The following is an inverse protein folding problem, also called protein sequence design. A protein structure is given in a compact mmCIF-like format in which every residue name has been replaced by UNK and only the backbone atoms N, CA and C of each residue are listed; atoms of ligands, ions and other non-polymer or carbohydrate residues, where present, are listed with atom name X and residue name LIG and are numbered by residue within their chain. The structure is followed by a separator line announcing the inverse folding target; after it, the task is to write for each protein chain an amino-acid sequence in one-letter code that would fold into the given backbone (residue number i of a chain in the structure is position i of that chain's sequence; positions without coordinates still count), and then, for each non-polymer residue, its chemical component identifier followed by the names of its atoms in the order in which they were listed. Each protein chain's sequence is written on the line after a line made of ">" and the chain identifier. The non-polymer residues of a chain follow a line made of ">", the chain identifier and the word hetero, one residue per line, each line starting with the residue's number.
data_IF_461974853774
#
_entry.id   IF_461974853774
#
_cell.length_a   1.000
_cell.length_b   1.000
_cell.length_c   1.000
_cell.angle_alpha   90.00
_cell.angle_beta   90.00
_cell.angle_gamma   90.00
#
_symmetry.space_group_name_H-M   'P 1'
#
loop_
_entity.id
_entity.type
_entity.pdbx_description
1 polymer ?
#
# COMPACT_ATOMS: atom_id res chain seq x y z
N UNK A 1 24.17 -6.56 -72.09
CA UNK A 1 24.31 -5.54 -71.03
C UNK A 1 22.89 -5.17 -70.17
N UNK A 2 22.95 -6.34 -68.97
CA UNK A 2 21.46 -6.02 -68.68
C UNK A 2 21.43 -5.46 -67.48
N UNK A 3 21.00 -3.97 -67.50
CA UNK A 3 20.23 -3.11 -66.31
C UNK A 3 19.63 -3.74 -65.80
N UNK A 4 19.44 -3.75 -64.24
CA UNK A 4 18.40 -3.58 -63.06
C UNK A 4 18.68 -3.06 -61.90
N UNK A 5 17.57 -2.76 -61.12
CA UNK A 5 17.94 -2.67 -59.55
C UNK A 5 18.34 -1.74 -59.01
N UNK A 6 17.82 -0.44 -59.50
CA UNK A 6 17.93 0.70 -58.40
C UNK A 6 16.75 1.82 -57.72
N UNK A 7 15.38 0.98 -58.61
CA UNK A 7 14.14 1.68 -57.70
C UNK A 7 13.50 1.19 -56.72
N UNK A 8 14.01 -0.09 -56.42
CA UNK A 8 12.90 -0.57 -55.48
C UNK A 8 13.40 0.22 -54.39
N UNK A 9 15.21 0.12 -53.92
CA UNK A 9 15.46 1.10 -52.33
C UNK A 9 15.03 2.06 -52.43
N UNK A 10 14.96 3.00 -53.36
CA UNK A 10 14.58 4.71 -53.28
C UNK A 10 13.20 4.41 -53.16
N UNK A 11 12.26 4.04 -53.64
CA UNK A 11 11.22 3.71 -53.05
C UNK A 11 10.92 3.41 -51.47
N UNK A 12 11.21 2.27 -50.52
CA UNK A 12 11.55 1.82 -49.60
C UNK A 12 11.92 3.20 -48.73
N UNK A 13 12.54 3.79 -48.71
CA UNK A 13 13.68 4.91 -48.02
C UNK A 13 12.03 6.29 -48.28
N UNK A 14 11.60 6.47 -49.15
CA UNK A 14 10.52 7.64 -49.69
C UNK A 14 9.70 7.35 -48.52
N UNK A 15 9.09 5.69 -48.42
CA UNK A 15 8.08 5.46 -47.79
C UNK A 15 8.27 5.42 -46.65
N UNK A 16 9.48 5.01 -45.80
CA UNK A 16 9.82 5.20 -44.41
C UNK A 16 9.85 6.54 -44.16
N UNK A 17 10.41 7.51 -44.79
CA UNK A 17 10.46 9.13 -44.77
C UNK A 17 9.23 9.81 -44.51
N UNK A 18 7.94 9.13 -45.66
CA UNK A 18 6.50 9.42 -45.33
C UNK A 18 5.96 9.19 -43.96
N UNK A 19 6.07 8.07 -43.72
CA UNK A 19 5.76 7.21 -42.72
C UNK A 19 6.29 7.98 -40.98
N UNK A 20 7.47 8.65 -41.44
CA UNK A 20 7.96 10.01 -40.28
C UNK A 20 7.33 10.90 -40.73
N UNK A 21 7.01 11.37 -41.36
CA UNK A 21 6.12 12.75 -41.42
C UNK A 21 4.84 12.54 -40.68
N UNK A 22 3.92 11.74 -41.15
CA UNK A 22 2.98 11.52 -40.93
C UNK A 22 2.82 11.12 -38.77
N UNK A 23 3.96 10.21 -38.56
CA UNK A 23 3.89 10.27 -37.28
C UNK A 23 4.36 11.51 -36.50
N UNK A 24 5.10 12.45 -37.27
CA UNK A 24 5.36 13.50 -36.64
C UNK A 24 4.40 14.50 -36.41
N UNK A 25 3.36 14.53 -37.52
CA UNK A 25 2.65 15.17 -37.54
C UNK A 25 1.28 14.71 -36.29
N UNK A 26 1.10 13.33 -36.29
CA UNK A 26 0.44 13.18 -34.92
C UNK A 26 0.86 13.37 -33.77
N UNK A 27 1.93 13.19 -33.24
CA UNK A 27 2.86 13.84 -32.17
C UNK A 27 2.56 15.16 -31.77
N UNK A 28 2.64 16.00 -32.89
CA UNK A 28 2.59 17.58 -32.72
C UNK A 28 1.08 17.85 -32.35
N UNK A 29 -0.26 16.92 -33.31
CA UNK A 29 -1.80 17.32 -32.96
C UNK A 29 -2.28 16.73 -31.72
N UNK A 30 -1.63 15.89 -31.19
CA UNK A 30 -1.61 15.14 -29.67
C UNK A 30 -1.15 16.60 -28.92
N UNK A 31 -0.08 16.85 -28.65
CA UNK A 31 0.57 18.03 -28.42
C UNK A 31 -0.51 18.97 -28.45
N UNK A 32 -0.50 19.37 -29.56
CA UNK A 32 -1.47 21.01 -29.58
C UNK A 32 -2.62 20.76 -28.92
N UNK A 33 -3.39 19.54 -29.04
CA UNK A 33 -4.84 18.86 -27.94
C UNK A 33 -4.56 19.11 -26.30
N UNK A 34 -3.45 18.60 -26.18
CA UNK A 34 -2.95 18.53 -24.71
C UNK A 34 -2.73 19.79 -24.42
N UNK A 35 -2.10 20.73 -25.20
CA UNK A 35 -2.06 22.37 -24.72
C UNK A 35 -3.25 23.38 -24.82
N UNK A 36 -4.01 23.02 -25.53
CA UNK A 36 -5.78 23.63 -25.90
C UNK A 36 -6.05 23.04 -24.08
N UNK A 37 -5.80 22.26 -23.87
CA UNK A 37 -6.70 21.49 -22.51
C UNK A 37 -5.76 22.25 -21.08
N UNK A 38 -4.57 23.00 -21.22
CA UNK A 38 -3.50 23.63 -20.19
C UNK A 38 -4.69 25.16 -20.33
N UNK A 39 -4.83 25.82 -21.57
CA UNK A 39 -5.72 26.72 -21.51
C UNK A 39 -7.06 26.65 -20.74
N UNK A 40 -7.74 25.55 -20.29
CA UNK A 40 -9.03 25.89 -19.49
C UNK A 40 -8.59 25.73 -18.18
N UNK A 41 -7.42 25.80 -17.15
CA UNK A 41 -7.00 26.10 -16.09
C UNK A 41 -6.38 27.40 -16.30
N UNK A 42 -6.73 28.58 -16.48
CA UNK A 42 -6.09 29.95 -16.12
C UNK A 42 -7.68 30.84 -16.12
N UNK A 43 -8.01 30.60 -14.97
CA UNK A 43 -8.79 31.85 -14.06
C UNK A 43 -8.84 31.66 -12.72
N UNK A 44 -7.19 31.91 -12.26
CA UNK A 44 -7.03 32.00 -10.83
C UNK A 44 -6.20 33.96 -11.67
N UNK A 45 -7.07 35.25 -11.09
CA UNK A 45 -6.45 36.45 -11.68
C UNK A 45 -6.34 36.70 -10.58
N UNK A 46 -4.96 36.86 -10.24
CA UNK A 46 -4.20 37.94 -9.43
C UNK A 46 -4.73 39.10 -9.07
N UNK A 47 -5.50 39.36 -8.20
CA UNK A 47 -6.16 40.38 -8.12
C UNK A 47 -5.01 41.18 -7.50
N UNK A 48 -4.30 42.77 -7.19
CA UNK A 48 -3.85 43.22 -6.85
C UNK A 48 -4.49 43.93 -5.67
N UNK A 49 -4.90 43.61 -4.48
CA UNK A 49 -5.22 44.15 -3.17
C UNK A 49 -4.69 44.95 -2.82
N UNK A 50 -4.81 46.45 -2.87
CA UNK A 50 -4.24 47.58 -2.26
C UNK A 50 -4.10 47.56 -0.86
N UNK A 51 -3.75 47.39 0.46
CA UNK A 51 -3.79 47.46 1.57
C UNK A 51 -4.76 48.71 2.48
N UNK A 52 -6.19 48.14 2.52
CA UNK A 52 -7.15 49.23 2.94
C UNK A 52 -7.25 48.51 4.23
N UNK A 53 -7.31 48.41 5.46
CA UNK A 53 -7.41 47.93 6.68
C UNK A 53 -9.14 47.05 6.82
N UNK A 54 -9.29 46.15 6.21
CA UNK A 54 -10.21 45.04 6.47
C UNK A 54 -10.16 44.33 8.00
N UNK A 55 -10.65 44.24 8.73
CA UNK A 55 -10.77 42.81 9.57
C UNK A 55 -10.32 41.72 9.49
N UNK A 56 -9.49 41.25 9.58
CA UNK A 56 -9.58 39.52 9.39
C UNK A 56 -10.73 38.73 9.48
N UNK A 57 -11.12 38.62 8.99
CA UNK A 57 -12.71 37.70 9.38
C UNK A 57 -11.52 35.89 9.26
N UNK A 58 -10.76 35.55 10.60
CA UNK A 58 -10.45 34.32 10.87
C UNK A 58 -11.59 33.20 10.65
N UNK A 59 -11.97 32.80 9.42
CA UNK A 59 -12.92 31.92 8.79
C UNK A 59 -13.96 31.24 9.43
N UNK A 60 -15.19 31.74 9.91
CA UNK A 60 -16.21 30.94 10.50
C UNK A 60 -15.36 29.31 10.43
N UNK A 61 -14.49 28.30 11.97
CA UNK A 61 -14.77 27.44 11.50
C UNK A 61 -15.91 26.27 11.16
N UNK A 62 -15.82 26.00 9.99
CA UNK A 62 -16.47 24.66 9.57
C UNK A 62 -16.84 23.55 10.60
N UNK A 63 -17.69 23.66 11.64
CA UNK A 63 -17.95 22.93 12.49
C UNK A 63 -18.30 21.53 12.21
N UNK A 64 -19.11 21.40 10.75
CA UNK A 64 -19.87 20.27 10.07
C UNK A 64 -18.56 19.35 9.30
N UNK A 65 -17.45 20.40 9.09
CA UNK A 65 -16.29 19.45 8.74
C UNK A 65 -15.42 18.33 10.15
N UNK A 66 -15.23 19.42 11.20
CA UNK A 66 -14.87 18.81 12.06
C UNK A 66 -15.34 17.52 12.72
N UNK A 67 -16.37 17.64 12.63
CA UNK A 67 -17.67 16.73 13.45
C UNK A 67 -17.60 15.02 12.43
N UNK A 68 -17.80 15.65 10.80
CA UNK A 68 -17.12 14.43 10.14
C UNK A 68 -16.08 13.75 10.47
N UNK A 69 -14.99 14.80 10.64
CA UNK A 69 -13.36 14.43 10.30
C UNK A 69 -13.55 13.34 11.70
N UNK A 70 -14.04 14.01 12.54
CA UNK A 70 -14.06 13.34 14.31
C UNK A 70 -14.67 11.63 14.05
N UNK A 71 -15.92 11.71 13.70
CA UNK A 71 -16.62 10.64 13.15
C UNK A 71 -15.80 9.64 12.31
N UNK A 72 -14.81 9.65 11.07
CA UNK A 72 -14.29 8.69 9.97
C UNK A 72 -13.36 8.67 10.92
N UNK A 73 -12.75 9.43 11.83
CA UNK A 73 -11.62 8.83 12.50
C UNK A 73 -12.02 7.83 13.39
N UNK A 74 -13.05 7.71 14.13
CA UNK A 74 -13.63 6.97 15.37
C UNK A 74 -13.62 5.43 14.22
N UNK A 75 -14.14 5.47 13.44
CA UNK A 75 -14.95 4.26 12.67
C UNK A 75 -13.43 3.91 12.02
N UNK A 76 -12.27 4.48 11.54
CA UNK A 76 -11.39 3.77 11.24
C UNK A 76 -10.48 3.34 12.29
N UNK A 77 -10.35 4.24 13.59
CA UNK A 77 -9.97 3.27 14.32
C UNK A 77 -10.66 2.29 15.05
N UNK A 78 -11.62 2.18 15.15
CA UNK A 78 -12.59 0.87 15.27
C UNK A 78 -12.28 -0.05 13.41
N UNK A 79 -11.99 0.15 12.47
CA UNK A 79 -12.01 -0.75 11.69
C UNK A 79 -10.57 -1.37 12.07
N UNK A 80 -9.70 -0.89 12.51
CA UNK A 80 -8.10 -1.50 12.42
C UNK A 80 -7.95 -1.95 13.38
N UNK A 81 -8.84 -1.86 14.76
CA UNK A 81 -8.61 -2.25 15.75
C UNK A 81 -9.60 -3.71 15.99
N UNK A 82 -10.61 -3.79 14.82
CA UNK A 82 -10.86 -5.17 14.33
C UNK A 82 -10.15 -6.00 13.25
N UNK A 83 -9.12 -5.28 12.36
CA UNK A 83 -8.18 -6.08 12.11
C UNK A 83 -7.75 -6.73 12.69
N UNK A 84 -6.43 -5.97 13.47
CA UNK A 84 -5.47 -6.36 14.41
C UNK A 84 -5.92 -7.61 15.67
N UNK A 85 -7.36 -7.49 15.85
CA UNK A 85 -7.74 -9.05 16.80
C UNK A 85 -8.21 -9.62 15.35
N UNK A 86 -8.67 -9.93 14.53
CA UNK A 86 -8.68 -10.58 12.97
C UNK A 86 -7.65 -11.04 12.63
N UNK A 87 -6.45 -10.43 12.79
CA UNK A 87 -5.00 -11.29 13.23
C UNK A 87 -4.96 -12.21 13.91
N UNK A 88 -4.81 -11.41 15.67
CA UNK A 88 -4.69 -12.39 16.48
C UNK A 88 -5.36 -13.47 16.50
N UNK A 89 -6.77 -13.36 16.43
CA UNK A 89 -7.54 -14.62 16.71
C UNK A 89 -8.02 -15.36 15.44
N UNK A 90 -7.67 -14.71 14.30
CA UNK A 90 -8.32 -15.75 13.04
C UNK A 90 -10.29 -14.92 12.88
N UNK A 91 -10.43 -14.71 13.98
CA UNK A 91 -12.03 -14.48 13.89
C UNK A 91 -12.54 -13.28 13.09
N UNK A 92 -13.10 -13.81 11.99
CA UNK A 92 -12.84 -11.91 10.67
C UNK A 92 -14.44 -11.45 10.76
N UNK A 93 -15.59 -12.36 11.42
CA UNK A 93 -16.86 -11.92 11.37
C UNK A 93 -16.85 -10.09 11.73
N UNK A 94 -16.65 -9.80 12.70
CA UNK A 94 -16.83 -8.53 13.58
C UNK A 94 -15.96 -7.03 12.01
N UNK A 95 -14.91 -7.85 11.89
CA UNK A 95 -14.44 -7.27 10.60
C UNK A 95 -14.88 -7.65 9.28
N UNK A 96 -15.99 -8.26 9.22
CA UNK A 96 -17.08 -8.24 7.92
C UNK A 96 -17.72 -7.42 8.08
N UNK A 97 -18.01 -6.69 9.40
CA UNK A 97 -19.30 -5.95 9.25
C UNK A 97 -18.78 -4.12 8.63
N UNK A 98 -17.83 -4.18 8.10
CA UNK A 98 -17.53 -2.61 8.12
C UNK A 98 -17.64 -2.94 6.22
N UNK A 99 -17.39 -3.74 5.75
CA UNK A 99 -17.76 -4.00 4.07
C UNK A 99 -18.86 -4.64 3.74
N UNK A 100 -19.22 -3.75 2.30
CA UNK A 100 -20.35 -3.99 1.70
C UNK A 100 -19.90 -5.86 0.70
N UNK A 101 -19.88 -6.83 1.50
CA UNK A 101 -19.44 -7.96 0.48
C UNK A 101 -20.72 -8.52 -0.73
N UNK A 102 -21.87 -7.59 -1.23
CA UNK A 102 -22.16 -7.70 -2.11
C UNK A 102 -21.99 -6.43 -3.41
N UNK A 103 -20.81 -5.53 -3.00
CA UNK A 103 -19.90 -4.60 -4.07
C UNK A 103 -18.73 -5.11 -3.95
N UNK A 104 -18.56 -5.42 -5.82
CA UNK A 104 -17.04 -5.92 -5.86
C UNK A 104 -15.69 -5.20 -5.29
N UNK A 105 -15.76 -3.79 -5.24
CA UNK A 105 -14.97 -2.83 -4.80
C UNK A 105 -14.46 -3.45 -2.90
N UNK A 106 -15.57 -3.12 -2.24
CA UNK A 106 -15.92 -3.49 -1.09
C UNK A 106 -15.70 -5.15 -0.65
N UNK A 107 -15.90 -5.76 -1.12
CA UNK A 107 -15.18 -7.20 -1.31
C UNK A 107 -14.34 -7.71 -1.81
N UNK A 108 -13.28 -6.68 -2.32
CA UNK A 108 -12.27 -6.75 -2.97
C UNK A 108 -10.91 -6.40 -1.50
N UNK A 109 -11.80 -4.80 -1.39
CA UNK A 109 -11.11 -4.88 -0.07
C UNK A 109 -10.84 -5.45 0.97
N UNK A 110 -11.71 -6.04 1.53
CA UNK A 110 -11.90 -7.22 2.78
C UNK A 110 -11.02 -8.53 2.14
N UNK A 111 -11.32 -9.08 1.04
CA UNK A 111 -10.46 -10.02 0.28
C UNK A 111 -8.84 -9.53 0.67
N UNK A 112 -8.49 -8.44 0.06
CA UNK A 112 -7.35 -8.46 0.50
C UNK A 112 -6.63 -8.02 2.07
N UNK A 113 -7.62 -7.56 2.68
CA UNK A 113 -7.04 -7.72 3.77
C UNK A 113 -7.14 -9.28 4.39
N UNK A 114 -8.08 -10.55 4.06
CA UNK A 114 -7.29 -11.82 4.66
C UNK A 114 -6.33 -11.87 4.13
N UNK A 115 -6.08 -11.66 2.61
CA UNK A 115 -4.74 -12.72 2.33
C UNK A 115 -3.61 -12.01 3.22
N UNK A 116 -3.49 -10.46 3.58
CA UNK A 116 -2.66 -10.16 4.32
C UNK A 116 -2.85 -10.63 5.59
N UNK A 117 -3.61 -10.86 6.10
CA UNK A 117 -3.87 -11.53 7.27
C UNK A 117 -3.45 -13.14 7.54
N UNK A 118 -4.07 -13.80 6.52
CA UNK A 118 -3.09 -15.41 6.01
C UNK A 118 -1.93 -15.41 5.89
N UNK A 119 -1.32 -14.69 5.19
CA UNK A 119 0.28 -14.58 4.67
C UNK A 119 1.66 -14.37 6.20
N UNK A 120 0.71 -13.51 6.95
CA UNK A 120 1.35 -13.01 8.28
C UNK A 120 0.87 -14.02 9.31
N UNK A 121 0.07 -14.64 9.59
CA UNK A 121 -0.09 -15.73 10.36
C UNK A 121 0.73 -16.97 9.94
N UNK A 122 0.71 -17.31 8.84
CA UNK A 122 1.58 -17.89 8.51
C UNK A 122 3.03 -18.08 8.56
N UNK A 123 3.62 -17.08 8.13
CA UNK A 123 4.95 -16.59 7.94
C UNK A 123 5.27 -16.52 10.00
N UNK A 124 4.45 -15.76 10.91
CA UNK A 124 4.98 -16.44 11.96
C UNK A 124 4.99 -18.01 12.62
N UNK A 125 3.76 -18.56 12.22
CA UNK A 125 4.24 -19.69 12.72
C UNK A 125 5.10 -21.20 12.18
N UNK A 126 4.73 -20.84 10.50
CA UNK A 126 6.48 -21.63 10.17
C UNK A 126 7.91 -21.01 10.75
N UNK A 127 7.65 -20.00 11.69
CA UNK A 127 9.27 -19.45 12.25
C UNK A 127 9.16 -19.70 13.91
N UNK A 128 7.62 -20.36 13.92
CA UNK A 128 7.82 -20.76 15.87
C UNK A 128 7.47 -19.27 16.66
N UNK A 129 6.86 -18.13 15.87
CA UNK A 129 6.81 -16.78 16.02
C UNK A 129 4.86 -16.97 16.74
N UNK A 130 4.77 -16.49 17.88
CA UNK A 130 3.44 -15.86 18.52
C UNK A 130 3.58 -14.34 18.53
N UNK A 131 2.40 -13.71 17.74
CA UNK A 131 2.36 -11.84 17.76
C UNK A 131 1.51 -12.11 19.35
N UNK A 132 2.28 -11.58 20.08
CA UNK A 132 1.26 -11.48 21.53
C UNK A 132 0.38 -9.83 20.75
N UNK A 133 0.77 -9.33 20.36
CA UNK A 133 -0.29 -7.58 20.54
C UNK A 133 0.11 -7.03 18.97
N UNK A 134 -1.12 -6.17 18.64
CA UNK A 134 -0.86 -5.84 17.21
C UNK A 134 -1.67 -4.17 17.36
N UNK A 135 -1.06 -2.95 17.69
CA UNK A 135 -1.44 -1.73 17.74
C UNK A 135 -1.44 -1.04 16.27
N UNK A 136 -2.28 -0.34 15.76
CA UNK A 136 -2.29 0.72 14.68
C UNK A 136 -2.57 2.32 14.96
N UNK A 137 -2.04 2.92 14.77
CA UNK A 137 -2.01 4.32 14.88
C UNK A 137 -2.08 5.01 14.17
N UNK A 138 -3.32 5.79 13.70
CA UNK A 138 -3.95 6.46 12.39
C UNK A 138 -4.03 7.84 12.27
N UNK A 139 -3.35 8.55 11.32
CA UNK A 139 -3.63 9.92 11.19
C UNK A 139 -4.32 10.30 9.80
N UNK A 140 -6.07 10.73 9.70
CA UNK A 140 -6.57 10.70 8.21
C UNK A 140 -6.00 12.30 7.65
N UNK A 141 -5.53 12.33 6.57
CA UNK A 141 -5.40 13.32 5.71
C UNK A 141 -6.36 13.62 4.56
N UNK A 142 -6.40 14.60 3.89
CA UNK A 142 -6.70 15.27 2.41
C UNK A 142 -8.24 14.83 2.06
N UNK A 143 -9.52 15.08 3.41
CA UNK A 143 -10.62 14.57 3.83
C UNK A 143 -11.23 15.36 2.43
N UNK A 144 -12.06 14.36 1.64
CA UNK A 144 -13.05 15.10 0.54
C UNK A 144 -14.32 14.72 1.23
N UNK A 145 -15.45 14.94 0.91
CA UNK A 145 -16.50 15.04 0.86
C UNK A 145 -17.91 15.43 -0.21
N UNK A 146 -18.01 14.28 -0.71
CA UNK A 146 -19.06 14.45 -2.13
C UNK A 146 -20.40 14.11 -1.65
N UNK A 147 -20.62 14.58 -0.45
CA UNK A 147 -22.49 14.18 -0.27
C UNK A 147 -22.50 12.57 0.21
N UNK A 148 -22.52 12.09 -0.46
CA UNK A 148 -22.92 10.45 -0.54
C UNK A 148 -21.87 9.72 0.02
N UNK A 149 -20.74 10.27 0.08
CA UNK A 149 -19.22 9.51 0.81
C UNK A 149 -18.45 10.74 0.46
N UNK A 150 -16.98 9.79 1.67
CA UNK A 150 -15.96 10.21 2.14
C UNK A 150 -14.84 10.04 1.16
N UNK A 151 -13.59 10.41 0.75
CA UNK A 151 -12.67 10.25 0.48
C UNK A 151 -11.58 10.24 1.48
N UNK A 152 -10.09 9.86 1.61
CA UNK A 152 -9.42 10.40 2.14
C UNK A 152 -7.90 9.46 2.37
N UNK A 153 -6.91 9.79 2.57
CA UNK A 153 -6.22 9.04 2.83
C UNK A 153 -5.62 9.15 4.68
N UNK A 154 -5.40 7.81 4.39
CA UNK A 154 -5.26 7.63 6.35
C UNK A 154 -3.38 6.95 6.11
N UNK A 155 -2.73 7.67 6.90
CA UNK A 155 -1.30 6.67 7.46
C UNK A 155 -1.76 6.20 8.89
N UNK A 156 -1.25 4.79 8.51
CA UNK A 156 -1.57 3.73 9.25
C UNK A 156 0.15 3.62 9.91
N UNK A 157 0.55 4.28 11.45
CA UNK A 157 1.66 2.93 11.55
C UNK A 157 1.12 1.81 12.96
N UNK A 158 1.37 0.90 12.35
CA UNK A 158 1.38 -1.10 12.80
C UNK A 158 2.53 -1.10 13.84
N UNK A 159 2.16 -1.36 15.14
CA UNK A 159 3.15 -1.97 15.77
C UNK A 159 2.98 -3.40 16.12
N UNK A 160 4.27 -4.64 15.78
CA UNK A 160 3.16 -6.22 15.83
C UNK A 160 4.94 -6.26 17.00
N UNK A 161 4.23 -6.48 18.39
CA UNK A 161 5.03 -7.74 19.23
C UNK A 161 4.61 -8.89 19.05
N UNK A 162 5.79 -9.61 19.60
CA UNK A 162 6.12 -11.10 19.06
C UNK A 162 6.87 -11.73 20.19
N UNK A 163 6.44 -12.79 20.61
CA UNK A 163 7.75 -14.02 21.40
C UNK A 163 8.34 -15.06 20.27
N UNK A 164 9.14 -15.81 20.49
CA UNK A 164 9.18 -17.37 20.24
C UNK A 164 8.75 -18.24 21.12
N UNK A 165 7.81 -19.22 20.99
CA UNK A 165 7.10 -20.90 21.41
C UNK A 165 8.13 -20.87 22.45
N UNK A 166 9.56 -20.83 22.93
CA UNK A 166 10.05 -21.39 23.83
C UNK A 166 10.61 -19.73 24.20
N UNK A 167 10.68 -18.71 24.45
CA UNK A 167 11.01 -17.91 24.67
C UNK A 167 10.27 -16.51 24.92
N UNK A 168 10.10 -15.92 26.06
CA UNK A 168 9.25 -15.18 26.14
C UNK A 168 9.69 -13.45 26.35
N UNK A 169 10.90 -13.41 25.61
CA UNK A 169 11.53 -12.04 25.42
C UNK A 169 10.80 -11.30 24.20
N UNK A 170 10.23 -10.39 24.35
CA UNK A 170 9.25 -9.68 23.49
C UNK A 170 10.11 -9.34 22.22
N UNK A 171 9.86 -9.26 21.20
CA UNK A 171 10.24 -8.46 20.13
C UNK A 171 9.71 -7.50 19.52
N UNK A 172 9.61 -6.46 18.39
CA UNK A 172 9.02 -5.64 18.06
C UNK A 172 9.26 -4.97 16.62
N UNK A 173 7.92 -5.29 15.72
CA UNK A 173 8.71 -4.31 14.46
C UNK A 173 7.70 -3.51 14.09
N UNK A 174 7.74 -2.51 13.41
CA UNK A 174 6.73 -1.68 12.75
C UNK A 174 6.45 -1.69 11.45
N UNK A 175 5.37 -1.57 10.85
CA UNK A 175 5.19 -1.00 9.60
C UNK A 175 4.02 0.09 9.12
N UNK A 176 4.84 0.98 8.53
CA UNK A 176 3.78 2.17 7.85
C UNK A 176 2.85 1.99 6.92
N UNK A 177 1.71 2.16 6.92
CA UNK A 177 0.66 1.75 5.69
C UNK A 177 -0.13 3.27 5.23
N UNK A 178 0.17 3.66 4.19
CA UNK A 178 -0.58 4.78 3.62
C UNK A 178 -2.34 3.85 2.81
N UNK A 179 -3.12 4.37 3.43
CA UNK A 179 -4.65 4.30 2.99
C UNK A 179 -4.81 5.03 1.85
N UNK A 180 -5.61 4.79 1.17
CA UNK A 180 -6.72 5.86 0.43
C UNK A 180 -7.92 5.27 0.19
N UNK A 181 -8.86 6.12 1.10
CA UNK A 181 -9.75 4.92 1.97
C UNK A 181 -11.00 5.80 0.80
N UNK A 182 -12.28 5.25 0.38
CA UNK A 182 -13.58 5.84 -0.14
C UNK A 182 -14.78 4.94 1.20
N UNK A 183 -15.36 5.56 1.65
CA UNK A 183 -16.33 5.25 2.70
C UNK A 183 -17.57 6.25 2.44
N UNK A 184 -18.72 4.91 1.99
CA UNK A 184 -20.23 5.32 1.52
C UNK A 184 -20.60 5.97 2.61
N UNK A 185 -21.30 6.61 2.89
CA UNK A 185 -22.18 7.09 3.71
C UNK A 185 -23.39 6.74 4.27
N UNK A 186 -23.57 6.30 5.42
CA UNK A 186 -24.87 5.14 5.74
C UNK A 186 -25.62 6.06 7.19
N UNK A 187 -27.34 6.14 7.29
CA UNK A 187 -27.47 6.70 8.06
C UNK A 187 -26.64 7.69 9.23
N UNK A 188 -26.22 6.76 9.89
CA UNK A 188 -25.54 6.94 11.10
C UNK A 188 -24.10 6.51 11.42
N UNK A 189 -23.39 5.72 10.40
CA UNK A 189 -22.00 4.90 10.10
C UNK A 189 -21.63 5.36 8.39
N UNK A 190 -20.39 4.87 8.37
CA UNK A 190 -20.00 4.82 7.41
C UNK A 190 -19.88 3.08 7.12
N UNK A 191 -19.53 2.60 5.09
CA UNK A 191 -19.49 1.63 4.73
C UNK A 191 -18.43 1.81 3.95
N UNK A 192 -17.24 0.81 3.96
CA UNK A 192 -16.03 0.50 2.92
C UNK A 192 -16.43 0.40 1.57
N UNK A 193 -16.58 1.02 0.80
CA UNK A 193 -16.44 1.41 -0.66
C UNK A 193 -15.27 0.37 -1.22
N UNK A 194 -14.19 1.30 -0.67
CA UNK A 194 -12.92 1.30 -1.17
C UNK A 194 -11.57 0.92 -0.06
N UNK A 195 -10.66 0.43 -0.01
CA UNK A 195 -9.38 0.56 0.92
C UNK A 195 -8.48 0.07 0.12
N UNK A 196 -7.46 0.47 -0.64
CA UNK A 196 -6.22 0.93 -1.27
C UNK A 196 -4.79 1.11 -0.25
N UNK A 197 -3.96 0.09 -0.43
CA UNK A 197 -2.86 0.58 0.44
C UNK A 197 -1.65 -0.47 -0.15
N UNK A 198 -0.55 0.24 -0.62
CA UNK A 198 0.72 -0.53 -1.09
C UNK A 198 1.15 -1.63 0.26
N UNK A 199 1.20 -2.62 0.35
CA UNK A 199 2.23 -3.04 1.24
C UNK A 199 3.36 -3.38 1.21
N UNK A 200 4.05 -3.48 2.11
CA UNK A 200 5.43 -4.09 2.17
C UNK A 200 5.73 -5.56 1.61
N UNK A 201 4.56 -6.58 1.94
CA UNK A 201 4.27 -7.51 1.09
C UNK A 201 4.26 -7.95 -0.03
N UNK A 202 3.94 -6.36 -0.93
CA UNK A 202 4.16 -6.58 -2.10
C UNK A 202 3.07 -7.58 -3.05
N UNK A 203 3.44 -8.26 -3.90
CA UNK A 203 2.60 -9.08 -4.62
C UNK A 203 2.44 -10.61 -3.31
N UNK A 204 3.28 -10.86 -2.77
CA UNK A 204 3.35 -12.05 -2.08
C UNK A 204 1.83 -12.14 -0.88
N UNK A 205 1.61 -11.31 -0.21
CA UNK A 205 0.47 -10.77 -0.10
C UNK A 205 -0.90 -11.13 -0.97
N UNK A 206 -1.13 -9.85 -1.78
CA UNK A 206 -1.86 -9.80 -2.60
C UNK A 206 -2.58 -11.39 -3.78
N UNK A 207 -1.59 -12.43 -3.74
CA UNK A 207 -2.13 -13.03 -4.27
C UNK A 207 -1.70 -14.44 -3.47
N UNK A 208 -1.98 -14.29 -2.11
CA UNK A 208 -1.99 -15.54 -1.42
C UNK A 208 -3.11 -16.04 -1.16
N UNK A 209 -3.49 -17.47 -0.88
CA UNK A 209 -4.37 -17.89 -0.49
C UNK A 209 -4.77 -18.03 0.71
N UNK A 210 -6.58 -17.89 1.24
CA UNK A 210 -6.95 -17.86 2.57
C UNK A 210 -8.05 -19.06 2.36
N UNK A 211 -7.83 -19.69 3.50
CA UNK A 211 -9.06 -20.52 3.81
C UNK A 211 -10.17 -19.99 4.99
N UNK A 212 -11.21 -20.14 4.85
CA UNK A 212 -12.09 -19.75 5.83
C UNK A 212 -13.61 -21.05 6.20
N UNK A 213 -12.82 -21.09 7.59
CA UNK A 213 -13.93 -22.10 8.16
C UNK A 213 -14.79 -21.30 9.12
N UNK A 214 -16.04 -20.97 7.80
CA UNK A 214 -17.32 -20.25 9.00
C UNK A 214 -16.50 -18.22 9.27
N UNK A 215 -16.34 -17.86 10.01
CA UNK A 215 -15.69 -16.74 9.95
C UNK A 215 -14.22 -16.65 10.82
N UNK A 216 -13.68 -18.14 10.60
CA UNK A 216 -12.86 -18.21 10.97
C UNK A 216 -11.35 -18.28 9.95
N UNK A 217 -10.13 -17.89 9.97
CA UNK A 217 -9.38 -17.81 8.95
C UNK A 217 -7.98 -19.06 9.58
N UNK A 218 -8.11 -20.42 8.48
CA UNK A 218 -7.58 -21.02 9.14
C UNK A 218 -5.99 -20.87 8.28
N UNK A 219 -5.13 -21.94 9.58
CA UNK A 219 -3.49 -21.38 9.17
C UNK A 219 -3.57 -22.52 7.34
N UNK A 220 -2.79 -22.20 6.74
CA UNK A 220 -2.24 -22.91 5.42
C UNK A 220 -0.94 -23.51 5.74
N UNK A 221 -0.28 -23.42 7.03
CA UNK A 221 0.96 -23.50 7.29
C UNK A 221 0.93 -24.47 8.68
N UNK A 222 1.96 -25.47 9.06
CA UNK A 222 2.20 -26.16 10.08
C UNK A 222 3.19 -25.58 11.42
N UNK A 223 2.89 -24.86 12.16
CA UNK A 223 3.94 -24.57 13.43
C UNK A 223 5.30 -25.37 13.19
N UNK A 224 6.45 -24.31 13.07
CA UNK A 224 7.96 -25.06 13.29
C UNK A 224 8.41 -24.47 14.75
N UNK A 225 8.64 -25.35 15.15
CA UNK A 225 9.38 -25.27 16.78
C UNK A 225 11.19 -25.25 16.40
N UNK A 226 11.32 -25.71 15.44
CA UNK A 226 12.50 -25.83 15.24
C UNK A 226 13.06 -24.94 13.91
N UNK A 227 12.48 -23.98 13.81
CA UNK A 227 13.29 -23.29 12.64
C UNK A 227 14.77 -22.40 13.11
N UNK A 228 14.92 -22.13 11.78
CA UNK A 228 16.77 -21.47 12.17
C UNK A 228 16.92 -21.48 11.35
N UNK A 229 17.40 -20.16 11.31
CA UNK A 229 17.84 -19.24 10.40
C UNK A 229 19.30 -19.06 9.85
N UNK A 230 19.68 -19.49 8.92
CA UNK A 230 21.31 -19.63 8.17
C UNK A 230 21.78 -18.56 7.51
N UNK A 231 21.16 -17.68 7.72
CA UNK A 231 21.70 -16.25 7.26
C UNK A 231 23.11 -15.52 8.26
N UNK A 232 24.17 -15.50 7.21
CA UNK A 232 25.38 -15.02 7.94
C UNK A 232 25.37 -13.17 7.27
N UNK A 233 23.55 -12.44 7.87
CA UNK A 233 23.99 -11.30 7.54
C UNK A 233 24.45 -10.12 8.88
N UNK A 234 25.33 -9.21 8.10
CA UNK A 234 25.77 -8.20 9.62
C UNK A 234 24.99 -7.15 9.20
N UNK A 235 25.13 -6.24 10.39
CA UNK A 235 24.36 -4.46 10.78
C UNK A 235 25.50 -4.08 9.49
N UNK A 236 24.55 -3.11 8.91
CA UNK A 236 25.08 -2.46 7.72
C UNK A 236 25.15 -3.12 6.43
N UNK A 237 24.42 -4.66 5.94
CA UNK A 237 24.60 -5.19 5.26
C UNK A 237 23.89 -4.34 4.51
N UNK A 238 23.67 -4.22 3.06
CA UNK A 238 22.59 -3.92 2.22
C UNK A 238 22.00 -5.16 1.62
N UNK A 239 20.90 -5.27 2.02
CA UNK A 239 19.56 -6.29 1.46
C UNK A 239 19.12 -5.61 -0.29
N UNK A 240 19.49 -6.91 -0.94
CA UNK A 240 18.10 -6.22 -2.61
C UNK A 240 17.08 -7.08 -2.78
N UNK A 241 16.06 -6.89 -2.46
CA UNK A 241 14.58 -7.93 -2.84
C UNK A 241 14.39 -7.51 -4.54
N UNK A 242 14.56 -8.62 -4.99
CA UNK A 242 14.79 -9.03 -6.47
C UNK A 242 13.28 -9.57 -7.09
N UNK A 243 12.87 -8.84 -7.37
CA UNK A 243 11.25 -9.64 -8.19
C UNK A 243 11.64 -9.29 -10.10
N UNK A 244 11.66 -10.77 -10.27
CA UNK A 244 12.08 -10.79 -11.80
C UNK A 244 13.30 -10.32 -12.11
N UNK A 245 13.79 -9.39 -12.92
CA UNK A 245 14.91 -8.91 -13.58
C UNK A 245 15.37 -8.01 -12.63
N UNK A 246 14.34 -6.93 -11.75
CA UNK A 246 14.56 -6.25 -11.15
C UNK A 246 14.84 -5.90 -9.49
N UNK A 247 15.60 -4.98 -8.97
CA UNK A 247 15.23 -4.49 -7.60
C UNK A 247 13.92 -3.97 -7.34
N UNK A 248 12.99 -4.61 -6.62
CA UNK A 248 12.05 -4.01 -6.01
C UNK A 248 12.28 -2.84 -5.21
N UNK A 249 12.95 -3.27 -4.22
CA UNK A 249 13.42 -2.75 -3.06
C UNK A 249 14.75 -2.84 -2.39
N UNK A 250 15.11 -2.18 -1.68
CA UNK A 250 16.25 -2.51 -0.25
C UNK A 250 16.22 -2.12 0.60
N UNK A 251 16.64 -3.01 1.67
CA UNK A 251 16.46 -2.64 3.18
C UNK A 251 18.21 -2.73 4.08
N UNK A 252 18.83 -2.01 5.12
CA UNK A 252 19.87 -2.17 5.57
C UNK A 252 19.50 -2.98 6.82
N UNK A 253 20.27 -3.81 6.76
CA UNK A 253 20.44 -5.01 8.17
C UNK A 253 20.88 -3.82 9.29
N UNK A 254 19.55 -3.62 10.56
CA UNK A 254 19.74 -2.72 11.32
C UNK A 254 20.01 -3.15 12.86
N UNK A 255 19.69 -4.94 13.28
CA UNK A 255 19.79 -4.83 14.28
C UNK A 255 19.37 -6.70 13.97
N UNK A 256 18.80 -7.39 15.21
CA UNK A 256 18.68 -8.74 15.72
C UNK A 256 17.53 -8.80 16.49
N UNK A 257 16.74 -9.74 16.30
CA UNK A 257 16.02 -9.86 17.51
C UNK A 257 16.37 -10.72 18.68
N UNK A 258 15.28 -11.48 19.33
CA UNK A 258 16.09 -12.06 20.86
C UNK A 258 16.51 -13.52 20.00
N UNK A 259 16.54 -14.18 18.83
CA UNK A 259 17.51 -14.94 18.26
C UNK A 259 17.78 -15.19 17.20
N UNK A 260 18.49 -13.87 17.46
CA UNK A 260 19.46 -13.57 15.90
C UNK A 260 18.76 -13.52 14.85
N UNK A 261 17.53 -13.08 14.75
CA UNK A 261 17.03 -12.94 13.20
C UNK A 261 17.08 -11.28 12.97
N UNK A 262 17.61 -11.95 11.91
CA UNK A 262 18.52 -10.06 10.90
C UNK A 262 16.86 -9.45 10.84
N UNK A 263 16.96 -7.66 11.07
CA UNK A 263 15.88 -6.84 11.06
C UNK A 263 16.66 -5.92 10.45
N UNK A 264 15.69 -5.23 9.48
CA UNK A 264 16.04 -5.13 8.50
C UNK A 264 15.19 -3.09 8.14
N UNK A 265 15.86 -2.07 8.20
CA UNK A 265 14.69 -1.11 8.08
C UNK A 265 14.53 -0.53 6.72
N UNK A 266 13.56 -0.19 5.97
CA UNK A 266 13.59 0.18 4.50
C UNK A 266 12.77 1.55 3.89
N UNK A 267 13.69 2.33 3.66
CA UNK A 267 12.70 3.96 3.27
C UNK A 267 11.34 3.71 2.22
N UNK A 268 11.07 2.62 1.42
CA UNK A 268 10.18 2.29 0.69
C UNK A 268 8.86 2.36 1.21
N UNK A 269 8.89 1.66 2.08
CA UNK A 269 7.75 1.27 3.06
C UNK A 269 7.92 1.68 4.45
N UNK A 270 8.56 2.88 4.49
CA UNK A 270 8.61 3.36 6.28
C UNK A 270 9.03 2.50 7.07
N UNK A 271 9.87 1.60 7.20
CA UNK A 271 9.31 0.23 7.87
C UNK A 271 10.63 0.04 9.07
N UNK A 272 10.49 -0.07 9.79
CA UNK A 272 11.56 -0.29 10.85
C UNK A 272 11.20 -1.43 11.47
N UNK A 273 12.69 -2.04 12.11
CA UNK A 273 13.12 -3.42 12.64
C UNK A 273 12.32 -4.86 11.80
N UNK A 274 12.15 -4.49 10.38
CA UNK A 274 11.33 -5.61 10.34
C UNK A 274 11.84 -6.96 9.85
N UNK A 275 11.56 -8.17 10.02
CA UNK A 275 12.15 -9.57 9.46
C UNK A 275 12.76 -9.30 8.55
N UNK A 276 14.32 -9.45 8.18
CA UNK A 276 14.46 -9.53 6.83
C UNK A 276 14.08 -9.86 5.61
N UNK A 277 12.86 -10.73 5.56
CA UNK A 277 12.57 -12.04 4.83
C UNK A 277 10.65 -11.76 5.01
N UNK A 278 10.14 -11.02 5.88
CA UNK A 278 8.84 -10.89 5.82
C UNK A 278 8.27 -10.07 4.22
N UNK A 279 7.34 -11.02 4.02
CA UNK A 279 6.93 -10.32 2.02
C UNK A 279 7.74 -10.97 1.35
N UNK A 280 8.79 -11.71 1.50
CA UNK A 280 9.91 -12.29 0.19
C UNK A 280 10.02 -13.83 0.55
N UNK A 281 10.41 -14.49 -0.20
CA UNK A 281 11.29 -15.32 -0.43
C UNK A 281 12.68 -15.71 -0.38
N UNK A 282 13.18 -16.36 0.88
CA UNK A 282 15.08 -16.03 0.40
C UNK A 282 15.55 -16.12 -0.76
N UNK A 283 15.25 -17.35 -1.18
CA UNK A 283 15.67 -17.10 -2.48
C UNK A 283 15.82 -15.79 -3.55
N UNK A 284 15.42 -14.57 -3.45
CA UNK A 284 15.16 -13.70 -4.14
C UNK A 284 15.65 -12.14 -3.42
N UNK A 285 16.36 -12.61 -2.25
CA UNK A 285 17.03 -11.65 -1.35
C UNK A 285 18.66 -11.65 -1.65
N UNK A 286 19.50 -10.83 -1.72
CA UNK A 286 20.60 -10.77 -2.02
C UNK A 286 21.36 -9.23 -1.20
N UNK A 287 22.48 -9.91 -0.76
CA UNK A 287 23.67 -8.79 -0.29
C UNK A 287 24.37 -8.86 -0.96
N UNK A 288 24.25 -7.01 -1.37
CA UNK A 288 25.38 -5.86 -2.16
C UNK A 288 26.75 -6.31 -1.70
#
# INVERSE_FOLDING_TARGET
>A
MKFFNNDKYFSTHLKNFLYFIAYSIFIITLFFLFALNLSKTSNLSSNNYDLEDETFDVGSFNKNTISLELKATEYISDLFSKRNNAFLTGEVHDLSMFYNLTHTNSTYSFNNELKRISYLRDWAIERGIIFTSITSSVTIKDLKDTGDMITFKADENCEFNYVYYDDNTVNTFNVNLIHILSLNKIDNSFEIEKDYYLDFLNNTSNNYAYNLNGSHLEFSKSFNKNFVITDNLNIGDILSYKKFNFVDHKGVVCGYDSKNYPLVNSTTINSNNIPFDLGWKEKNIYKE
#
